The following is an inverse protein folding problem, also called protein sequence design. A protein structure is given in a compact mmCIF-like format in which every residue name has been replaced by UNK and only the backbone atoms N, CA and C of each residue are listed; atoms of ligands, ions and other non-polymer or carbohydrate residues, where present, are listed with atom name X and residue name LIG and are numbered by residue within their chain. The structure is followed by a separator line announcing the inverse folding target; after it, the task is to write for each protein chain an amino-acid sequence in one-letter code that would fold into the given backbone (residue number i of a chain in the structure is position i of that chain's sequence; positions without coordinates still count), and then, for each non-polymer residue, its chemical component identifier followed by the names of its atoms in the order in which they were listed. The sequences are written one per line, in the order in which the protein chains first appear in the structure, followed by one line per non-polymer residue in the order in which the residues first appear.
data_IF_998670366624
#
_entry.id   IF_998670366624
#
_cell.length_a   1.000
_cell.length_b   1.000
_cell.length_c   1.000
_cell.angle_alpha   90.00
_cell.angle_beta   90.00
_cell.angle_gamma   90.00
#
_symmetry.space_group_name_H-M   'P 1'
#
loop_
_entity.id
_entity.type
_entity.pdbx_description
1 polymer ?
#
# COMPACT_ATOMS: atom_id res chain seq x y z
N UNK A 1 -13.16 14.20 1.73
CA UNK A 1 -13.71 13.07 2.31
C UNK A 1 -13.25 11.79 0.81
N UNK A 2 -12.04 11.18 0.41
CA UNK A 2 -11.59 10.30 -0.22
C UNK A 2 -12.77 8.86 -0.20
N UNK A 3 -12.10 8.26 -1.24
CA UNK A 3 -12.89 6.85 -1.14
C UNK A 3 -11.66 5.76 -1.49
N UNK A 4 -11.72 5.11 -0.76
CA UNK A 4 -10.56 4.00 -0.75
C UNK A 4 -10.83 2.77 -1.35
N UNK A 5 -10.09 2.34 -2.31
CA UNK A 5 -10.28 0.85 -2.99
C UNK A 5 -9.05 0.19 -2.84
N UNK A 6 -9.07 -1.17 -2.67
CA UNK A 6 -7.80 -2.10 -2.27
C UNK A 6 -7.41 -3.05 -3.96
N UNK A 7 -6.62 -3.07 -4.49
CA UNK A 7 -5.84 -3.60 -5.57
C UNK A 7 -4.94 -4.66 -5.30
N UNK A 8 -5.23 -5.73 -5.41
CA UNK A 8 -4.26 -7.34 -4.90
C UNK A 8 -3.45 -7.17 -5.72
N UNK A 9 -1.98 -7.70 -5.56
CA UNK A 9 -1.16 -8.15 -6.43
C UNK A 9 -0.35 -7.02 -6.81
N UNK A 10 -0.20 -5.83 -6.27
CA UNK A 10 0.22 -4.79 -6.94
C UNK A 10 1.06 -4.26 -6.57
N UNK A 11 2.12 -3.25 -7.48
CA UNK A 11 3.17 -2.41 -6.60
C UNK A 11 2.83 -0.80 -6.60
N UNK A 12 3.43 -0.19 -5.86
CA UNK A 12 3.49 1.50 -6.05
C UNK A 12 3.78 1.81 -7.76
N UNK A 13 5.43 1.07 -8.58
CA UNK A 13 5.77 1.18 -9.49
C UNK A 13 4.57 1.08 -10.73
N UNK A 14 4.24 0.32 -10.51
CA UNK A 14 3.22 -0.96 -11.24
C UNK A 14 1.63 0.97 -11.40
N UNK A 15 0.72 0.81 -10.46
CA UNK A 15 0.17 1.84 -9.94
C UNK A 15 0.46 3.25 -10.63
N UNK A 16 2.04 3.53 -10.65
CA UNK A 16 2.47 4.32 -11.33
C UNK A 16 2.69 4.71 -12.74
N UNK A 17 2.87 3.38 -13.34
CA UNK A 17 3.19 3.49 -15.04
C UNK A 17 1.50 3.48 -15.38
N UNK A 18 0.35 2.74 -14.44
CA UNK A 18 -1.08 2.61 -14.85
C UNK A 18 -1.52 3.81 -14.53
N UNK A 19 -0.75 4.37 -14.07
CA UNK A 19 -1.91 6.01 -13.17
C UNK A 19 -2.75 6.99 -14.60
N UNK A 20 -2.12 7.12 -15.29
CA UNK A 20 -2.80 8.13 -16.34
C UNK A 20 -4.02 6.98 -17.01
N UNK A 21 -3.99 5.69 -16.89
CA UNK A 21 -4.73 4.85 -17.57
C UNK A 21 -5.83 4.62 -16.81
N UNK A 22 -5.59 4.55 -15.46
CA UNK A 22 -6.41 4.10 -14.66
C UNK A 22 -7.59 5.44 -13.65
N UNK A 23 -6.64 6.63 -13.97
CA UNK A 23 -7.19 7.97 -13.10
C UNK A 23 -7.64 8.96 -13.55
N UNK A 24 -6.46 8.96 -15.41
CA UNK A 24 -7.25 10.13 -16.31
C UNK A 24 -6.62 11.67 -15.56
N UNK A 25 -7.54 12.40 -15.67
CA UNK A 25 -7.63 13.54 -15.07
C UNK A 25 -7.52 14.25 -13.75
N UNK A 26 -7.66 12.70 -12.74
CA UNK A 26 -7.52 13.03 -11.74
C UNK A 26 -6.15 13.01 -11.10
N UNK A 27 -5.16 11.97 -11.72
CA UNK A 27 -3.60 12.06 -11.98
C UNK A 27 -2.80 13.33 -12.37
N UNK A 28 -2.01 13.73 -11.72
CA UNK A 28 -1.36 14.48 -12.14
C UNK A 28 0.41 14.01 -12.20
N UNK A 29 1.19 13.79 -13.21
CA UNK A 29 2.37 13.24 -13.24
C UNK A 29 3.40 14.29 -13.01
N UNK A 30 3.13 15.63 -13.03
CA UNK A 30 4.17 16.68 -12.65
C UNK A 30 3.76 17.03 -11.60
N UNK A 31 3.06 16.36 -10.67
CA UNK A 31 2.50 16.59 -9.12
C UNK A 31 3.76 16.19 -8.05
N UNK A 32 4.48 17.29 -7.91
CA UNK A 32 5.37 16.49 -6.37
C UNK A 32 4.95 15.79 -5.38
N UNK A 33 5.27 14.31 -5.69
CA UNK A 33 4.75 13.49 -4.24
C UNK A 33 6.20 12.93 -3.49
N UNK A 34 5.87 12.21 -2.47
CA UNK A 34 6.68 12.12 -1.39
C UNK A 34 6.19 10.79 -0.92
N UNK A 35 7.18 10.23 -0.40
CA UNK A 35 6.75 8.57 0.09
C UNK A 35 7.24 8.93 1.60
N UNK A 36 6.13 8.27 2.25
CA UNK A 36 6.56 8.68 3.67
C UNK A 36 6.36 6.97 4.35
N UNK A 37 7.01 6.81 5.55
CA UNK A 37 6.57 5.70 6.27
C UNK A 37 5.82 5.95 7.54
N UNK A 38 4.67 4.98 7.30
CA UNK A 38 3.98 4.80 8.85
C UNK A 38 4.21 3.91 9.74
N UNK A 39 4.43 3.89 11.00
CA UNK A 39 4.53 2.58 11.66
C UNK A 39 3.73 3.15 13.21
N UNK A 40 2.65 1.91 13.20
CA UNK A 40 1.45 1.74 14.28
C UNK A 40 1.39 0.60 14.26
N UNK A 41 0.81 0.45 15.60
CA UNK A 41 0.52 -0.85 16.33
C UNK A 41 -0.71 -1.63 15.66
N UNK A 42 -0.21 -2.69 15.15
CA UNK A 42 -1.31 -3.89 13.96
C UNK A 42 -3.11 -3.56 14.29
N UNK A 43 -3.39 -3.40 16.03
CA UNK A 43 -5.12 -3.03 15.96
C UNK A 43 -5.32 -2.30 15.37
N UNK A 44 -4.16 -1.04 14.73
CA UNK A 44 -4.98 0.32 14.40
C UNK A 44 -4.74 -0.39 12.33
N UNK A 45 -4.15 -1.49 11.83
CA UNK A 45 -4.24 -1.96 10.52
C UNK A 45 -5.28 -1.18 9.89
N UNK A 46 -6.53 -2.11 10.81
CA UNK A 46 -7.75 -1.71 9.58
C UNK A 46 -8.58 -0.72 9.42
N UNK A 47 -8.10 0.86 10.31
CA UNK A 47 -8.45 1.97 10.62
C UNK A 47 -7.41 2.38 9.34
N UNK A 48 -5.80 2.76 9.53
CA UNK A 48 -5.06 3.26 8.40
C UNK A 48 -5.79 2.57 7.05
N UNK A 49 -6.02 1.18 6.82
CA UNK A 49 -6.38 0.95 5.37
C UNK A 49 -7.27 1.68 5.19
N UNK A 50 -8.50 2.35 5.72
CA UNK A 50 -9.41 3.35 5.74
C UNK A 50 -9.18 4.68 5.41
N UNK A 51 -8.09 4.97 6.23
CA UNK A 51 -7.65 6.31 6.54
C UNK A 51 -8.48 7.45 5.97
N UNK A 52 -7.75 7.41 4.61
CA UNK A 52 -8.07 7.77 2.86
C UNK A 52 -9.64 8.51 2.82
N UNK A 53 -10.57 7.65 3.58
CA UNK A 53 -11.72 7.61 3.16
C UNK A 53 -12.27 8.95 4.64
N UNK A 54 -11.52 9.24 5.45
CA UNK A 54 -11.56 10.32 6.52
C UNK A 54 -11.18 11.12 5.73
N UNK A 55 -9.96 11.54 5.03
CA UNK A 55 -9.18 12.86 4.43
C UNK A 55 -9.66 12.65 3.27
N UNK A 56 -9.80 14.34 3.16
CA UNK A 56 -9.68 15.47 1.99
C UNK A 56 -8.54 15.37 1.22
N UNK A 57 -8.34 14.72 -0.07
CA UNK A 57 -6.69 15.48 -0.89
C UNK A 57 -7.68 15.78 -2.29
N UNK A 58 -6.61 16.08 -2.87
CA UNK A 58 -6.33 16.56 -4.10
C UNK A 58 -5.59 15.66 -5.43
N UNK A 59 -4.55 14.45 -5.20
CA UNK A 59 -4.23 13.82 -5.83
C UNK A 59 -4.67 12.23 -5.14
N UNK A 60 -4.42 11.23 -6.06
CA UNK A 60 -4.50 9.90 -5.87
C UNK A 60 -3.25 9.69 -4.62
N UNK A 61 -3.77 8.74 -2.97
CA UNK A 61 -3.02 8.37 -2.65
C UNK A 61 -2.66 7.13 -2.77
N UNK A 62 -1.31 6.53 -2.53
CA UNK A 62 -1.14 5.30 -3.15
C UNK A 62 -0.58 4.33 -1.65
N UNK A 63 -1.26 3.71 -1.47
CA UNK A 63 -0.35 2.68 0.27
C UNK A 63 0.06 1.52 -0.41
N UNK A 64 0.70 1.45 0.55
CA UNK A 64 1.12 -0.04 1.08
C UNK A 64 2.19 -0.62 1.84
N UNK A 65 1.21 -2.66 2.27
CA UNK A 65 2.02 -2.18 3.48
C UNK A 65 2.81 -3.42 3.43
N UNK A 66 3.46 -2.97 4.14
CA UNK A 66 5.29 -4.49 4.41
C UNK A 66 4.99 -5.01 5.38
N UNK A 67 5.04 -6.13 5.00
CA UNK A 67 5.37 -6.90 6.14
C UNK A 67 6.95 -7.54 6.51
N UNK A 68 7.83 -7.02 6.83
CA UNK A 68 8.72 -8.08 7.68
C UNK A 68 8.87 -9.33 7.90
N UNK A 69 10.07 -9.95 6.74
CA UNK A 69 9.66 -11.51 6.69
C UNK A 69 11.30 -11.98 7.22
N UNK A 70 12.04 -12.32 6.57
CA UNK A 70 13.56 -12.70 6.69
C UNK A 70 14.57 -11.45 7.47
N UNK A 71 14.01 -10.32 7.05
CA UNK A 71 14.62 -8.89 7.61
C UNK A 71 14.28 -8.61 9.13
N UNK A 72 12.94 -9.37 9.33
CA UNK A 72 12.55 -9.15 10.87
C UNK A 72 13.92 -9.02 11.81
N UNK A 73 14.82 -9.98 11.61
CA UNK A 73 15.95 -10.05 12.71
C UNK A 73 16.91 -8.75 12.74
N UNK A 74 16.90 -8.24 11.81
CA UNK A 74 17.43 -6.48 11.59
C UNK A 74 17.16 -5.39 12.53
N UNK A 75 15.76 -5.66 12.70
CA UNK A 75 14.81 -4.74 13.02
C UNK A 75 14.63 -5.22 14.65
N UNK A 76 14.65 -6.41 14.85
CA UNK A 76 15.43 -7.12 16.35
C UNK A 76 16.29 -7.08 16.73
N UNK A 77 16.98 -6.29 16.45
CA UNK A 77 18.76 -6.37 16.63
C UNK A 77 18.71 -4.48 17.10
N UNK A 78 17.99 -4.28 16.54
CA UNK A 78 17.81 -2.43 16.76
C UNK A 78 16.98 -2.03 17.81
N UNK A 79 16.36 -3.37 18.63
CA UNK A 79 15.74 -3.30 20.01
C UNK A 79 14.08 -3.22 19.42
N UNK A 80 13.45 -3.24 17.71
CA UNK A 80 12.17 -2.95 17.62
C UNK A 80 11.21 -4.73 17.21
N UNK A 81 10.18 -4.53 17.89
CA UNK A 81 9.44 -6.11 17.85
C UNK A 81 8.37 -5.76 16.65
N UNK A 82 8.77 -6.26 15.51
CA UNK A 82 7.94 -6.44 14.03
C UNK A 82 6.89 -7.06 14.23
N UNK A 83 6.54 -7.65 15.15
CA UNK A 83 5.66 -8.24 15.25
C UNK A 83 4.06 -7.47 15.96
N UNK A 84 4.57 -6.47 16.32
CA UNK A 84 4.22 -5.38 17.70
C UNK A 84 3.19 -4.28 16.67
N UNK A 85 4.31 -3.83 15.61
CA UNK A 85 3.45 -3.12 14.11
C UNK A 85 3.58 -3.51 12.78
N UNK A 86 2.83 -2.61 12.30
CA UNK A 86 2.71 -2.56 11.04
C UNK A 86 3.29 -1.41 10.04
N UNK A 87 4.10 -1.76 9.05
CA UNK A 87 4.59 -0.73 8.06
C UNK A 87 3.56 -0.50 7.19
N UNK A 88 3.89 0.74 6.86
CA UNK A 88 3.06 1.52 5.74
C UNK A 88 3.66 2.81 4.80
N UNK A 89 3.88 2.21 4.09
CA UNK A 89 4.04 2.96 2.63
C UNK A 89 3.49 3.60 2.19
N UNK A 90 3.51 5.38 2.27
CA UNK A 90 2.44 6.15 1.76
C UNK A 90 3.21 7.30 0.78
N UNK A 91 2.17 7.01 -0.37
CA UNK A 91 3.23 7.97 -1.47
C UNK A 91 1.83 8.70 -2.03
N UNK A 92 2.10 9.92 -1.44
CA UNK A 92 1.54 11.01 -1.55
C UNK A 92 2.01 12.80 -2.11
N UNK A 93 0.97 13.24 -2.91
CA UNK A 93 1.19 14.51 -3.43
C UNK A 93 1.61 15.38 -2.43
N UNK A 94 2.75 16.38 -2.22
CA UNK A 94 3.27 17.05 -0.97
C UNK A 94 1.69 18.11 -0.59
N UNK A 95 1.33 18.90 -1.31
CA UNK A 95 0.06 19.21 -0.75
C UNK A 95 -0.58 18.69 0.00
N UNK A 96 -1.30 17.79 -0.04
CA UNK A 96 -1.95 16.65 0.45
C UNK A 96 -1.42 16.01 2.09
N UNK A 97 -0.26 16.08 1.86
CA UNK A 97 0.68 15.17 3.43
C UNK A 97 0.05 16.04 4.56
N UNK A 98 0.11 17.10 4.77
CA UNK A 98 -0.35 18.16 5.72
C UNK A 98 -2.32 17.46 6.40
N UNK A 99 -2.68 17.85 5.58
CA UNK A 99 -4.03 17.37 5.58
C UNK A 99 -4.02 15.69 6.11
N UNK A 100 -3.34 15.13 5.36
CA UNK A 100 -3.05 13.98 5.44
C UNK A 100 -2.98 13.33 6.84
N UNK A 101 -1.68 13.66 7.91
CA UNK A 101 -1.39 13.38 8.70
C UNK A 101 -1.91 14.46 10.20
N UNK A 102 -2.44 15.26 9.84
CA UNK A 102 -2.85 16.59 10.73
C UNK A 102 -3.84 15.69 11.83
N UNK A 103 -4.69 14.96 11.94
CA UNK A 103 -5.50 14.26 12.62
C UNK A 103 -4.51 13.72 13.53
N UNK A 104 -3.52 12.51 12.99
CA UNK A 104 -2.80 11.63 13.49
C UNK A 104 -1.80 12.04 14.91
N UNK A 105 -1.18 13.22 14.25
CA UNK A 105 -0.26 14.44 14.67
C UNK A 105 -0.75 15.39 16.30
N UNK A 106 -2.27 15.51 15.60
CA UNK A 106 -2.99 16.77 16.70
C UNK A 106 -4.09 16.15 17.88
N UNK A 107 -3.95 14.85 17.29
CA UNK A 107 -4.89 14.17 18.21
C UNK A 107 -4.02 13.01 18.68
N UNK A 108 -3.86 12.13 18.32
CA UNK A 108 -2.88 10.83 18.42
C UNK A 108 -1.19 11.01 18.89
N UNK A 109 -1.19 12.26 18.62
CA UNK A 109 0.17 12.61 18.90
C UNK A 109 1.81 11.80 18.40
N UNK A 110 1.32 11.51 17.51
CA UNK A 110 2.29 11.09 16.37
C UNK A 110 3.37 11.74 16.33
N UNK A 111 4.71 10.87 16.66
CA UNK A 111 5.66 11.65 16.17
C UNK A 111 6.55 11.43 14.77
N UNK A 112 7.30 12.23 14.91
CA UNK A 112 8.10 12.43 13.31
C UNK A 112 9.14 12.15 14.08
N UNK A 113 9.68 11.22 12.77
CA UNK A 113 11.54 10.80 12.58
C UNK A 113 12.14 10.69 11.19
N UNK A 114 13.33 10.87 10.84
CA UNK A 114 14.06 10.38 9.44
C UNK A 114 14.16 8.98 9.48
N UNK A 115 14.00 8.31 8.73
CA UNK A 115 14.42 6.51 9.13
C UNK A 115 15.42 6.18 7.23
N UNK A 116 16.66 6.04 7.05
CA UNK A 116 17.50 5.55 6.06
C UNK A 116 16.67 4.13 5.42
N UNK A 117 15.68 3.84 4.18
CA UNK A 117 15.47 2.88 4.03
C UNK A 117 16.12 2.09 2.99
N UNK A 118 17.10 0.77 3.23
CA UNK A 118 18.14 0.43 2.76
C UNK A 118 18.06 -0.95 2.21
N UNK A 119 19.04 -1.22 1.16
CA UNK A 119 18.48 -2.34 1.16
C UNK A 119 19.11 -3.66 1.77
N UNK A 120 18.38 -4.72 2.33
CA UNK A 120 18.86 -5.75 2.87
C UNK A 120 20.54 -6.40 2.67
N UNK A 121 21.33 -6.58 3.68
CA UNK A 121 22.44 -7.33 3.43
C UNK A 121 22.72 -8.24 2.44
N UNK A 122 23.87 -8.60 1.98
CA UNK A 122 23.97 -9.60 1.23
C UNK A 122 24.40 -10.82 1.91
N UNK A 123 24.86 -10.68 3.32
CA UNK A 123 24.82 -11.58 4.06
C UNK A 123 23.90 -12.20 4.66
N UNK A 124 22.51 -12.12 4.64
CA UNK A 124 21.45 -12.48 4.81
C UNK A 124 21.29 -13.54 4.12
N UNK A 125 21.70 -13.39 2.74
CA UNK A 125 21.52 -14.58 1.82
C UNK A 125 19.80 -15.02 1.30
N UNK A 126 19.23 -13.87 1.49
CA UNK A 126 17.52 -13.78 0.53
C UNK A 126 17.83 -14.22 -0.89
N UNK A 127 17.18 -15.16 -1.70
CA UNK A 127 17.45 -15.96 -2.73
C UNK A 127 16.90 -14.22 -4.19
N UNK A 128 15.91 -13.95 -3.52
CA UNK A 128 15.19 -12.65 -4.39
C UNK A 128 15.54 -11.35 -4.15
N UNK A 129 16.44 -11.48 -3.46
CA UNK A 129 16.91 -9.69 -3.08
C UNK A 129 17.10 -8.90 -3.75
N UNK A 130 16.76 -7.37 -4.23
CA UNK A 130 17.78 -6.59 -5.11
C UNK A 130 18.25 -5.31 -4.37
N UNK A 131 19.22 -5.24 -4.92
CA UNK A 131 20.25 -4.02 -4.12
C UNK A 131 19.49 -3.04 -4.36
N UNK A 132 19.49 -1.54 -3.83
CA UNK A 132 19.10 -0.29 -3.99
C UNK A 132 19.95 0.97 -3.43
N UNK A 133 19.93 2.02 -3.85
CA UNK A 133 20.52 3.27 -3.19
C UNK A 133 19.77 3.48 -1.57
N UNK A 134 20.07 3.55 -0.73
CA UNK A 134 19.51 4.30 0.64
C UNK A 134 18.90 5.26 0.34
N UNK A 135 17.57 5.25 0.53
CA UNK A 135 16.72 6.69 0.39
C UNK A 135 16.27 7.16 2.13
N UNK A 136 16.70 8.27 2.18
CA UNK A 136 15.90 8.77 3.43
C UNK A 136 14.32 9.30 3.26
N UNK A 137 13.64 8.62 4.36
CA UNK A 137 12.39 8.72 4.41
C UNK A 137 11.92 9.36 5.61
N UNK A 138 10.80 10.40 5.01
CA UNK A 138 9.93 11.45 6.73
C UNK A 138 9.30 9.44 7.29
N UNK A 139 9.60 9.49 8.72
CA UNK A 139 8.58 8.27 9.20
C UNK A 139 7.44 8.97 10.13
N UNK A 140 6.65 8.64 9.94
CA UNK A 140 5.68 9.06 11.00
C UNK A 140 5.50 7.54 12.17
N UNK A 141 5.67 8.11 13.38
CA UNK A 141 5.21 6.71 14.28
C UNK A 141 4.02 6.25 15.07
N UNK A 142 3.58 6.08 15.58
CA UNK A 142 2.87 5.62 16.80
C UNK A 142 3.85 5.95 18.31
N UNK A 143 2.78 6.63 19.30
CA UNK A 143 3.82 6.89 20.38
C UNK A 143 3.94 5.83 21.20
N UNK A 144 3.46 4.93 20.98
CA UNK A 144 3.50 3.84 21.75
C UNK A 144 4.43 2.49 21.21
N UNK A 145 5.11 3.06 20.24
CA UNK A 145 6.05 2.39 19.29
C UNK A 145 7.54 2.65 19.70
N UNK A 146 9.04 1.81 19.72
CA UNK A 146 9.92 2.72 19.70
C UNK A 146 10.39 3.15 18.11
N UNK A 147 11.36 3.84 18.12
CA UNK A 147 11.79 4.95 17.09
C UNK A 147 12.53 3.89 16.45
N UNK A 148 13.12 4.07 15.11
CA UNK A 148 13.85 3.00 14.35
C UNK A 148 14.60 4.34 13.27
N UNK A 149 16.02 4.13 13.23
CA UNK A 149 17.08 4.68 12.23
C UNK A 149 17.03 4.15 11.09
N UNK A 150 17.11 2.49 11.17
CA UNK A 150 16.74 2.14 9.69
C UNK A 150 15.90 1.15 10.06
N UNK A 151 15.56 1.04 8.19
CA UNK A 151 14.48 -0.07 7.56
C UNK A 151 14.94 -0.73 6.28
N UNK A 152 15.00 -1.89 6.55
CA UNK A 152 15.44 -2.58 5.36
C UNK A 152 14.14 -3.57 4.30
N UNK A 153 14.67 -3.34 3.49
CA UNK A 153 13.99 -4.00 2.55
C UNK A 153 14.90 -5.02 1.54
N UNK A 154 14.28 -6.17 1.12
CA UNK A 154 14.16 -6.70 -0.21
C UNK A 154 14.43 -6.27 -1.78
N UNK A 155 13.20 -5.23 -1.75
CA UNK A 155 13.24 -4.76 -2.65
C UNK A 155 13.31 -3.17 -2.65
N UNK A 156 13.50 -2.19 -3.61
CA UNK A 156 12.95 -0.92 -3.40
C UNK A 156 11.69 -0.53 -2.91
N UNK A 157 11.28 0.34 -2.48
CA UNK A 157 10.22 0.78 -1.87
C UNK A 157 9.09 0.81 -2.92
N UNK A 158 9.14 1.07 -4.54
CA UNK A 158 8.02 1.12 -5.66
C UNK A 158 7.80 -0.36 -5.78
N UNK A 159 8.68 -1.27 -5.72
CA UNK A 159 8.41 -2.91 -6.29
C UNK A 159 8.19 -4.03 -4.94
N UNK A 160 8.16 -3.19 -3.85
CA UNK A 160 7.58 -3.78 -2.46
C UNK A 160 5.69 -4.55 -3.08
N UNK A 161 5.86 -6.05 -3.61
CA UNK A 161 4.29 -6.66 -4.11
C UNK A 161 3.51 -6.57 -2.63
N UNK A 162 2.24 -6.57 -2.85
CA UNK A 162 0.99 -6.78 -1.97
C UNK A 162 -0.26 -6.55 -2.21
N UNK A 163 -1.20 -6.04 -1.06
CA UNK A 163 -2.45 -5.43 -1.70
C UNK A 163 -2.04 -3.46 -0.96
N UNK A 164 -2.61 -3.08 -2.47
CA UNK A 164 -2.07 -1.71 -2.69
C UNK A 164 -3.56 -1.30 -1.91
N UNK A 165 -3.44 0.37 -1.39
CA UNK A 165 -4.61 0.79 -1.27
C UNK A 165 -5.02 1.87 -1.62
N UNK A 166 -5.09 2.54 -2.74
CA UNK A 166 -5.37 3.63 -3.23
C UNK A 166 -6.90 4.53 -2.81
N UNK A 167 -6.54 5.91 -2.28
CA UNK A 167 -7.31 6.50 -2.35
C UNK A 167 -7.50 8.09 -2.79
N UNK A 168 -8.80 7.65 -3.97
CA UNK A 168 -9.17 8.78 -4.64
C UNK A 168 -9.93 9.87 -4.13
N UNK A 169 -9.81 10.77 -4.13
CA UNK A 169 -10.45 12.22 -4.46
C UNK A 169 -12.14 12.35 -4.70
N UNK A 170 -12.93 12.13 -3.71
CA UNK A 170 -14.50 12.22 -4.12
C UNK A 170 -14.99 13.46 -5.32
N UNK A 171 -14.44 14.51 -5.24
CA UNK A 171 -14.70 15.72 -6.02
C UNK A 171 -14.33 15.46 -7.05
N UNK A 172 -13.95 14.46 -7.70
CA UNK A 172 -13.31 14.59 -8.79
C UNK A 172 -13.71 13.05 -9.48
N UNK A 173 -13.99 11.70 -8.13
CA UNK A 173 -14.60 10.75 -8.69
C UNK A 173 -15.71 10.61 -8.78
N UNK A 174 -16.66 11.86 -8.02
CA UNK A 174 -18.06 11.80 -8.81
C UNK A 174 -18.34 12.79 -9.96
N UNK A 175 -17.07 13.48 -10.69
CA UNK A 175 -17.40 14.26 -11.85
C UNK A 175 -17.08 12.66 -13.52
N UNK A 176 -16.18 11.99 -12.39
CA UNK A 176 -15.70 10.82 -13.70
C UNK A 176 -17.13 9.64 -13.43
N UNK A 177 -17.61 9.49 -12.50
CA UNK A 177 -18.90 8.67 -12.28
C UNK A 177 -20.28 9.27 -13.24
N UNK A 178 -20.15 10.56 -13.31
CA UNK A 178 -21.05 11.62 -14.09
C UNK A 178 -20.74 11.40 -15.55
N UNK A 179 -19.23 11.36 -15.86
CA UNK A 179 -18.70 11.47 -17.65
C UNK A 179 -18.99 10.00 -17.25
N UNK A 180 -19.02 9.10 -16.73
CA UNK A 180 -19.25 7.18 -16.84
C UNK A 180 -20.88 7.34 -17.03
N UNK A 181 -21.90 7.53 -16.25
CA UNK A 181 -23.06 7.62 -16.42
C UNK A 181 -23.50 8.70 -17.87
N UNK A 182 -22.74 9.89 -18.13
CA UNK A 182 -23.05 10.17 -19.35
C UNK A 182 -22.88 9.31 -20.84
N UNK A 183 -21.70 8.84 -20.60
CA UNK A 183 -21.21 7.77 -21.50
C UNK A 183 -22.32 6.32 -21.31
N UNK A 184 -22.68 5.83 -20.47
CA UNK A 184 -23.14 5.00 -21.05
C UNK A 184 -24.91 5.44 -20.94
N UNK A 185 -25.53 6.47 -21.26
CA UNK A 185 -26.85 6.88 -21.82
C UNK A 185 -27.44 6.21 -20.56
N UNK A 186 -27.50 6.15 -19.28
CA UNK A 186 -28.38 5.74 -18.38
C UNK A 186 -28.99 7.03 -16.94
N UNK A 187 -29.63 7.74 -17.44
CA UNK A 187 -29.69 8.93 -17.05
C UNK A 187 -30.69 10.26 -17.72
N UNK A 188 -31.14 9.57 -18.80
CA UNK A 188 -32.44 10.46 -19.06
C UNK A 188 -33.51 10.03 -18.02
N UNK A 189 -34.03 10.17 -17.05
CA UNK A 189 -35.24 10.42 -16.57
C UNK A 189 -36.77 10.97 -17.85
N UNK A 190 -36.82 10.84 -18.32
CA UNK A 190 -37.95 10.87 -18.85
C UNK A 190 -38.84 10.82 -18.50
N UNK A 191 -39.28 12.77 -18.05
CA UNK A 191 -40.62 13.27 -17.94
C UNK A 191 -42.05 12.21 -17.85
N UNK A 192 -42.81 11.13 -17.64
CA UNK A 192 -43.51 11.17 -17.89
C UNK A 192 -44.75 11.99 -17.81
N UNK A 193 -45.57 12.79 -18.50
CA UNK A 193 -46.82 13.74 -18.52
C UNK A 193 -47.95 12.57 -18.38
N UNK A 194 -48.99 12.85 -17.83
CA UNK A 194 -49.94 12.24 -18.15
C UNK A 194 -50.49 11.39 -17.47
N UNK A 195 -50.94 11.85 -16.16
CA UNK A 195 -52.24 10.80 -15.53
C UNK A 195 -53.54 12.12 -15.70
N UNK A 196 -54.11 11.84 -15.91
CA UNK A 196 -55.64 12.47 -16.01
C UNK A 196 -56.54 13.08 -14.53
N UNK A 197 -56.31 14.02 -14.86
CA UNK A 197 -57.72 15.18 -13.78
C UNK A 197 -58.57 14.18 -12.82
N UNK A 198 -58.33 14.66 -11.52
CA UNK A 198 -59.84 14.57 -11.03
C UNK A 198 -59.88 16.09 -10.07
N UNK A 199 -60.34 16.65 -10.52
CA UNK A 199 -60.82 18.27 -9.68
C UNK A 199 -61.49 18.14 -8.21
N UNK A 200 -61.30 18.16 -7.52
CA UNK A 200 -61.35 18.40 -5.87
C UNK A 200 -61.36 19.68 -5.20
N UNK A 201 -61.36 20.73 -5.27
CA UNK A 201 -61.07 21.65 -3.74
C UNK A 201 -60.14 22.31 -3.72
N UNK A 202 -59.78 23.60 -4.53
CA UNK A 202 -59.00 24.70 -3.52
C UNK A 202 -59.15 25.17 -2.22
N UNK A 203 -58.22 25.31 -1.59
CA UNK A 203 -58.14 26.35 -0.47
C UNK A 203 -57.03 26.67 -0.21
N UNK A 204 -56.16 27.87 0.32
CA UNK A 204 -55.29 28.27 1.39
C UNK A 204 -53.83 27.99 1.07
N UNK A 205 -52.90 29.05 1.05
CA UNK A 205 -51.83 29.54 0.84
C UNK A 205 -51.17 29.33 2.69
N UNK A 206 -49.99 29.17 2.66
CA UNK A 206 -49.02 29.62 3.77
C UNK A 206 -47.57 29.97 3.30
N UNK A 207 -47.14 31.08 4.24
CA UNK A 207 -45.81 31.66 3.35
C UNK A 207 -44.66 31.37 4.03
N UNK A 208 -43.66 31.94 3.63
CA UNK A 208 -42.27 31.85 4.02
C UNK A 208 -41.91 31.82 5.27
N UNK A 209 -40.46 30.39 5.65
CA UNK A 209 -40.19 30.65 7.04
C UNK A 209 -39.53 32.00 7.48
N UNK A 210 -39.95 32.41 8.47
CA UNK A 210 -39.28 34.08 9.31
C UNK A 210 -38.15 33.48 9.94
N UNK A 211 -36.90 34.74 9.56
CA UNK A 211 -35.51 34.17 10.18
C UNK A 211 -35.56 34.93 11.18
N UNK A 212 -35.38 34.25 12.68
CA UNK A 212 -35.34 35.25 13.70
C UNK A 212 -34.38 36.29 14.20
N UNK A 213 -34.38 37.90 14.58
CA UNK A 213 -34.00 38.73 14.53
C UNK A 213 -32.55 38.02 15.55
N UNK A 214 -32.51 37.08 16.26
CA UNK A 214 -31.33 36.83 16.80
C UNK A 214 -30.02 35.62 15.98
N UNK A 215 -30.10 35.17 14.56
CA UNK A 215 -29.92 34.90 13.92
C UNK A 215 -29.32 35.78 13.02
N UNK A 216 -29.89 36.39 12.97
CA UNK A 216 -29.19 37.76 11.87
C UNK A 216 -28.18 38.55 12.55
N UNK A 217 -28.41 38.89 14.16
CA UNK A 217 -27.65 39.32 14.97
C UNK A 217 -26.21 38.81 14.94
N UNK A 218 -26.41 37.14 15.11
CA UNK A 218 -25.33 36.48 14.81
C UNK A 218 -24.43 36.71 13.90
N UNK A 219 -25.21 36.32 13.02
CA UNK A 219 -24.52 36.40 11.68
C UNK A 219 -23.55 37.89 10.87
N UNK A 220 -24.51 38.88 11.48
CA UNK A 220 -23.55 40.48 11.19
C UNK A 220 -22.22 40.55 12.00
N UNK A 221 -22.61 39.96 13.48
CA UNK A 221 -21.02 39.70 14.47
C UNK A 221 -20.09 39.30 14.00
N UNK A 222 -20.15 38.12 13.24
CA UNK A 222 -19.39 37.10 12.76
C UNK A 222 -18.81 37.71 11.60
N UNK A 223 -19.69 38.10 10.91
CA UNK A 223 -19.24 38.95 9.40
C UNK A 223 -18.21 40.42 9.72
N UNK A 224 -18.59 40.78 11.02
CA UNK A 224 -17.81 42.07 11.07
C UNK A 224 -16.25 41.81 11.72
N UNK A 225 -16.66 40.60 12.83
CA UNK A 225 -15.12 39.86 13.47
C UNK A 225 -14.10 39.64 12.12
N UNK A 226 -14.53 38.85 11.15
CA UNK A 226 -13.41 38.64 9.75
C UNK A 226 -13.52 39.81 8.96
N UNK A 227 -14.39 40.51 8.78
CA UNK A 227 -13.38 42.19 8.31
C UNK A 227 -12.56 43.07 9.22
N UNK A 228 -12.66 42.85 10.38
CA UNK A 228 -11.92 44.01 11.43
C UNK A 228 -10.37 42.92 11.75
N UNK A 229 -11.12 41.79 11.30
CA UNK A 229 -9.05 40.91 11.29
C UNK A 229 -8.31 40.82 9.98
N UNK A 230 -9.42 41.13 8.80
CA UNK A 230 -8.65 41.55 7.37
C UNK A 230 -7.70 42.94 7.44
N UNK A 231 -8.82 43.71 8.21
CA UNK A 231 -8.00 45.40 8.11
C UNK A 231 -6.78 45.35 9.08
N UNK A 232 -6.66 44.94 9.95
CA UNK A 232 -5.29 44.50 10.98
C UNK A 232 -4.49 44.06 10.41
N UNK A 233 -4.64 43.19 9.05
CA UNK A 233 -3.69 42.81 8.45
C UNK A 233 -2.93 43.66 7.28
N UNK A 234 -3.54 44.19 6.44
CA UNK A 234 -3.93 45.44 5.55
C UNK A 234 -3.01 46.73 6.07
N UNK A 235 -3.08 47.13 7.25
CA UNK A 235 -2.22 48.18 8.07
C UNK A 235 -0.98 47.31 9.07
N UNK A 236 -0.04 47.24 8.40
CA UNK A 236 1.11 46.83 8.61
C UNK A 236 2.65 47.51 7.75
N UNK A 237 2.36 48.36 8.33
CA UNK A 237 3.79 50.20 8.28
C UNK A 237 5.02 49.45 7.22
N UNK A 238 5.70 50.04 6.44
CA UNK A 238 7.19 49.79 5.98
C UNK A 238 8.09 50.13 6.78
N UNK A 239 8.96 48.79 7.28
CA UNK A 239 9.72 48.38 7.84
C UNK A 239 10.88 48.86 6.99
N UNK A 240 12.15 49.38 6.94
CA UNK A 240 12.88 50.07 6.35
C UNK A 240 14.28 48.63 6.07
N UNK A 241 14.82 49.22 4.85
CA UNK A 241 16.09 48.65 4.17
C UNK A 241 17.27 47.87 5.23
N UNK A 242 16.75 46.46 5.03
CA UNK A 242 18.45 45.32 5.31
C UNK A 242 18.92 44.48 4.35
N UNK A 243 19.72 45.22 4.02
CA UNK A 243 20.85 45.08 2.63
C UNK A 243 20.89 43.54 2.25
N UNK A 244 20.58 42.86 1.28
CA UNK A 244 20.93 41.30 0.90
C UNK A 244 22.32 41.55 0.42
N UNK A 245 23.00 40.40 0.53
CA UNK A 245 24.08 40.34 0.33
C UNK A 245 24.02 39.75 -1.53
N UNK A 246 24.88 40.20 -2.30
CA UNK A 246 25.21 39.66 -3.97
C UNK A 246 26.33 38.86 -3.47
N UNK A 247 26.43 37.71 -3.80
CA UNK A 247 26.60 37.42 -5.12
C UNK A 247 27.15 35.93 -5.12
N UNK A 248 26.51 35.36 -6.35
CA UNK A 248 26.83 33.80 -6.57
C UNK A 248 28.40 33.68 -7.70
N UNK A 249 29.04 32.89 -7.09
CA UNK A 249 30.20 33.19 -8.28
C UNK A 249 29.73 32.49 -9.50
N UNK A 250 30.85 32.98 -10.82
CA UNK A 250 30.38 32.72 -11.59
C UNK A 250 31.39 31.83 -12.06
N UNK A 251 31.39 31.01 -13.19
CA UNK A 251 32.18 29.86 -13.99
C UNK A 251 33.51 30.55 -14.10
N UNK A 252 34.25 30.80 -13.15
CA UNK A 252 35.36 31.08 -13.73
C UNK A 252 37.25 30.36 -12.96
N UNK A 253 36.38 30.39 -11.32
CA UNK A 253 37.57 29.73 -10.33
C UNK A 253 37.52 28.36 -10.37
N UNK A 254 37.00 27.46 -10.86
CA UNK A 254 37.58 26.26 -10.52
C UNK A 254 38.82 25.69 -10.96
N UNK A 255 39.80 26.10 -10.78
CA UNK A 255 41.45 25.92 -11.49
C UNK A 255 42.48 26.38 -10.44
N UNK A 256 41.86 25.76 -8.80
CA UNK A 256 43.38 25.54 -8.08
C UNK A 256 42.45 24.57 -7.27
N UNK A 257 43.06 23.22 -7.05
CA UNK A 257 42.72 22.34 -5.68
C UNK A 257 42.41 21.32 -5.87
N UNK A 258 42.84 20.38 -6.62
CA UNK A 258 42.69 18.77 -6.63
C UNK A 258 43.48 18.52 -5.20
N UNK A 259 43.12 17.94 -4.16
CA UNK A 259 44.05 17.31 -3.21
C UNK A 259 44.10 15.81 -3.57
N UNK A 260 45.39 15.73 -4.44
CA UNK A 260 45.75 14.28 -5.16
C UNK A 260 46.07 13.55 -3.63
N UNK A 261 45.49 12.33 -3.39
CA UNK A 261 45.92 11.52 -2.52
C UNK A 261 47.06 10.51 -3.11
N UNK A 262 48.41 10.30 -3.29
CA UNK A 262 49.34 9.62 -3.75
C UNK A 262 49.27 8.28 -3.11
N UNK A 263 49.06 7.46 -4.62
CA UNK A 263 49.56 5.89 -4.31
C UNK A 263 51.32 5.84 -4.47
N UNK A 264 51.76 5.00 -3.90
CA UNK A 264 53.05 4.47 -3.71
C UNK A 264 53.57 4.33 -5.09
N UNK A 265 54.61 4.20 -5.60
CA UNK A 265 55.28 3.32 -7.14
C UNK A 265 56.34 2.63 -6.59
N UNK A 266 56.21 1.75 -7.99
CA UNK A 266 57.11 0.68 -8.10
C UNK A 266 56.86 -0.64 -7.66
N UNK A 267 56.91 -1.34 -8.80
CA UNK A 267 57.73 -2.08 -10.24
C UNK A 267 57.20 -3.14 -10.87
N UNK A 268 57.17 -3.06 -12.15
CA UNK A 268 57.75 -4.15 -13.07
C UNK A 268 56.92 -5.57 -13.38
N UNK A 269 55.93 -5.06 -14.59
CA UNK A 269 55.93 -6.00 -15.63
C UNK A 269 55.70 -7.55 -16.17
N UNK A 270 54.74 -7.84 -16.62
CA UNK A 270 54.71 -8.43 -17.99
C UNK A 270 53.02 -8.91 -18.71
N UNK A 271 53.04 -8.22 -20.10
CA UNK A 271 52.53 -8.22 -21.15
C UNK A 271 50.90 -8.56 -21.12
N UNK A 272 50.30 -7.97 -21.95
CA UNK A 272 48.93 -8.90 -22.78
C UNK A 272 48.64 -9.44 -23.02
N UNK A 273 47.53 -10.31 -23.02
CA UNK A 273 47.04 -10.93 -24.10
C UNK A 273 45.09 -11.29 -23.34
N UNK A 274 44.33 -11.32 -24.46
CA UNK A 274 42.92 -10.71 -24.69
C UNK A 274 42.18 -12.84 -24.43
N UNK A 275 41.12 -13.00 -23.90
CA UNK A 275 40.65 -14.13 -24.50
C UNK A 275 39.08 -14.39 -25.09
N UNK A 276 39.65 -14.80 -26.53
CA UNK A 276 38.76 -15.57 -27.00
C UNK A 276 37.99 -16.86 -26.72
N UNK A 277 37.01 -16.87 -27.76
CA UNK A 277 35.46 -17.92 -26.68
C UNK A 277 35.81 -18.68 -27.64
N UNK A 278 35.21 -20.38 -27.16
CA UNK A 278 34.94 -22.06 -27.25
C UNK A 278 35.90 -22.38 -28.33
N UNK A 279 35.66 -23.77 -28.53
CA UNK A 279 35.77 -24.85 -27.44
C UNK A 279 35.81 -26.06 -27.30
N UNK A 280 35.88 -26.90 -26.49
CA UNK A 280 36.72 -28.37 -26.56
C UNK A 280 35.74 -29.84 -26.29
N UNK A 281 35.53 -30.21 -27.45
CA UNK A 281 35.43 -31.74 -27.63
C UNK A 281 36.32 -32.56 -26.83
N UNK A 282 36.43 -33.35 -26.59
CA UNK A 282 36.97 -34.65 -26.51
C UNK A 282 36.25 -36.00 -26.09
N UNK A 283 35.93 -36.82 -27.02
CA UNK A 283 35.09 -38.06 -26.98
C UNK A 283 35.70 -38.87 -25.44
N UNK A 284 34.73 -39.91 -24.86
CA UNK A 284 35.50 -41.40 -24.30
C UNK A 284 34.30 -42.27 -24.82
N UNK A 285 35.13 -43.00 -25.91
CA UNK A 285 34.18 -44.66 -26.46
C UNK A 285 33.64 -45.61 -25.34
N UNK A 286 32.55 -45.50 -25.26
CA UNK A 286 31.89 -46.79 -24.37
C UNK A 286 31.86 -48.03 -25.44
N UNK A 287 32.74 -49.49 -25.68
CA UNK A 287 32.68 -50.28 -25.77
C UNK A 287 31.14 -51.25 -25.37
N UNK A 288 30.49 -51.53 -26.68
CA UNK A 288 29.25 -52.45 -26.54
C UNK A 288 29.79 -54.27 -26.01
N UNK A 289 29.19 -54.55 -25.22
CA UNK A 289 29.11 -56.02 -25.23
C UNK A 289 27.56 -56.82 -24.56
N UNK A 290 26.77 -57.08 -25.18
CA UNK A 290 26.38 -57.93 -25.51
C UNK A 290 25.41 -58.85 -23.83
N UNK A 291 23.88 -58.78 -24.17
CA UNK A 291 23.25 -59.96 -23.35
C UNK A 291 23.32 -60.53 -22.26
N UNK A 292 21.81 -59.91 -21.35
CA UNK A 292 21.40 -60.83 -20.60
C UNK A 292 19.88 -60.02 -20.26
N UNK A 293 19.04 -61.08 -20.64
CA UNK A 293 17.65 -60.72 -19.83
C UNK A 293 17.54 -60.32 -18.42
N UNK A 294 17.23 -59.40 -18.24
CA UNK A 294 16.78 -58.94 -16.74
C UNK A 294 15.32 -58.02 -16.82
N UNK A 295 14.49 -58.41 -16.31
CA UNK A 295 13.31 -58.37 -16.06
C UNK A 295 13.11 -56.88 -15.92
N UNK A 296 12.21 -56.09 -16.52
CA UNK A 296 12.08 -54.82 -16.24
C UNK A 296 11.26 -54.75 -14.31
N UNK A 297 11.64 -53.82 -13.72
CA UNK A 297 10.97 -53.61 -12.43
C UNK A 297 9.55 -53.21 -12.93
N UNK A 298 8.83 -54.25 -12.61
CA UNK A 298 7.31 -54.19 -12.53
C UNK A 298 6.70 -52.84 -11.86
N UNK A 299 6.47 -51.51 -12.00
CA UNK A 299 5.80 -50.37 -11.64
C UNK A 299 4.95 -51.05 -10.85
N UNK A 300 4.92 -51.23 -9.64
CA UNK A 300 3.87 -51.39 -8.33
C UNK A 300 3.80 -49.55 -8.86
N UNK A 301 2.21 -49.97 -9.89
CA UNK A 301 1.23 -48.83 -9.15
C UNK A 301 0.77 -48.83 -8.08
N UNK A 302 1.45 -48.64 -7.03
CA UNK A 302 0.62 -48.20 -5.69
C UNK A 302 -0.76 -47.09 -6.09
N UNK A 303 -2.18 -47.12 -5.90
CA UNK A 303 -2.61 -46.58 -6.57
C UNK A 303 -2.76 -45.24 -5.67
N UNK A 304 -1.74 -44.52 -6.30
CA UNK A 304 -1.95 -42.67 -5.87
C UNK A 304 -3.37 -42.03 -5.05
N UNK A 305 -3.21 -42.95 -3.64
CA UNK A 305 -3.96 -42.30 -2.91
C UNK A 305 -3.87 -40.81 -2.99
N UNK A 306 -4.28 -39.97 -3.26
CA UNK A 306 -4.79 -38.80 -3.24
C UNK A 306 -3.65 -38.26 -1.86
N UNK A 307 -1.97 -37.54 -1.31
CA UNK A 307 -2.11 -37.40 -0.42
C UNK A 307 -2.86 -36.33 0.34
N UNK A 308 -4.13 -36.20 0.98
CA UNK A 308 -4.63 -35.45 1.55
C UNK A 308 -3.85 -34.67 2.68
N UNK A 309 -3.76 -33.67 2.56
CA UNK A 309 -2.53 -32.95 3.93
C UNK A 309 -3.34 -33.43 4.92
N UNK A 310 -2.17 -33.29 5.72
CA UNK A 310 -2.89 -33.70 7.53
C UNK A 310 -4.02 -32.79 8.23
N UNK A 311 -3.89 -31.55 7.74
CA UNK A 311 -5.01 -30.51 7.75
C UNK A 311 -6.20 -30.75 6.86
N UNK A 312 -6.13 -31.11 6.04
CA UNK A 312 -7.25 -31.89 5.22
C UNK A 312 -8.19 -32.71 5.99
N UNK A 313 -6.99 -34.13 6.44
CA UNK A 313 -7.83 -34.94 6.82
C UNK A 313 -8.38 -34.82 8.21
N UNK A 314 -7.73 -33.90 8.84
CA UNK A 314 -8.20 -33.48 10.03
C UNK A 314 -9.43 -32.91 10.30
N UNK A 315 -9.68 -32.16 9.05
CA UNK A 315 -10.81 -30.96 8.82
C UNK A 315 -12.02 -32.12 8.25
N UNK A 316 -11.78 -32.86 7.69
CA UNK A 316 -12.88 -33.43 7.14
C UNK A 316 -12.93 -34.32 8.09
N UNK A 317 -12.26 -34.87 9.04
CA UNK A 317 -12.71 -35.78 10.04
C UNK A 317 -13.81 -35.03 11.29
N UNK A 318 -13.05 -33.58 11.62
CA UNK A 318 -13.66 -32.63 12.17
C UNK A 318 -15.31 -32.56 11.78
N UNK A 319 -15.39 -32.14 10.44
CA UNK A 319 -17.17 -31.65 9.60
C UNK A 319 -17.43 -33.23 9.97
N UNK A 320 -17.17 -34.67 9.28
CA UNK A 320 -17.73 -35.88 9.20
C UNK A 320 -18.92 -36.20 10.82
N UNK A 321 -17.62 -35.82 11.48
CA UNK A 321 -17.81 -36.13 13.22
C UNK A 321 -19.10 -35.21 13.89
N UNK A 322 -18.95 -34.05 13.30
CA UNK A 322 -20.34 -32.80 13.33
C UNK A 322 -21.54 -33.28 13.09
N UNK A 323 -21.47 -33.70 11.13
CA UNK A 323 -22.69 -34.18 11.08
C UNK A 323 -22.88 -35.75 11.70
N UNK A 324 -22.15 -36.74 11.93
CA UNK A 324 -22.44 -37.76 12.40
C UNK A 324 -23.13 -37.23 13.97
N UNK A 325 -23.03 -36.38 14.57
CA UNK A 325 -23.76 -35.47 16.09
C UNK A 325 -25.04 -35.42 15.79
N UNK A 326 -25.47 -34.84 14.52
CA UNK A 326 -26.43 -34.21 13.96
C UNK A 326 -26.04 -32.79 13.98
N UNK A 327 -25.02 -32.27 13.88
CA UNK A 327 -25.10 -30.75 13.76
C UNK A 327 -25.10 -30.08 12.93
N UNK A 328 -26.21 -29.21 12.19
CA UNK A 328 -26.63 -28.60 11.42
C UNK A 328 -25.20 -28.03 10.72
N UNK A 329 -25.08 -27.51 9.08
CA UNK A 329 -23.73 -27.33 8.10
C UNK A 329 -23.84 -25.44 8.97
N UNK A 330 -24.90 -25.08 9.56
CA UNK A 330 -24.93 -23.75 9.79
C UNK A 330 -24.09 -23.52 11.11
N UNK A 331 -24.38 -24.46 12.25
CA UNK A 331 -24.25 -24.29 13.58
C UNK A 331 -22.39 -24.96 13.98
N UNK A 332 -22.11 -25.70 13.04
CA UNK A 332 -20.64 -25.93 12.59
C UNK A 332 -19.73 -25.18 12.32
N UNK A 333 -20.20 -23.79 12.27
CA UNK A 333 -18.99 -23.09 11.90
C UNK A 333 -18.82 -21.93 13.58
N UNK A 334 -19.62 -22.11 14.11
CA UNK A 334 -19.77 -21.74 15.70
C UNK A 334 -19.22 -22.64 16.89
N UNK A 335 -18.47 -23.95 15.77
CA UNK A 335 -17.48 -24.49 16.95
C UNK A 335 -16.48 -24.10 16.63
N UNK A 336 -15.67 -24.38 18.55
CA UNK A 336 -14.17 -23.40 18.81
C UNK A 336 -13.26 -24.29 17.81
N UNK A 337 -13.65 -25.64 17.21
CA UNK A 337 -12.31 -26.76 17.05
C UNK A 337 -12.27 -26.01 15.23
N UNK A 338 -13.64 -25.60 14.77
CA UNK A 338 -13.57 -25.16 13.80
C UNK A 338 -12.95 -23.89 13.01
N UNK A 339 -12.60 -22.85 13.55
CA UNK A 339 -12.06 -21.65 14.03
C UNK A 339 -10.43 -22.14 14.02
N UNK A 340 -10.07 -23.11 15.21
CA UNK A 340 -8.50 -23.40 15.26
C UNK A 340 -8.09 -24.45 13.22
N UNK A 341 -8.92 -24.93 13.08
CA UNK A 341 -8.55 -25.94 12.18
C UNK A 341 -8.57 -24.67 11.48
N UNK A 342 -9.51 -23.98 10.91
CA UNK A 342 -9.19 -22.92 9.59
C UNK A 342 -8.26 -22.32 9.68
N UNK A 343 -7.57 -21.57 10.82
CA UNK A 343 -6.66 -20.85 11.10
C UNK A 343 -5.46 -21.55 10.66
N UNK A 344 -5.55 -22.97 11.25
CA UNK A 344 -4.15 -23.75 10.90
C UNK A 344 -4.17 -24.25 9.31
N UNK A 345 -5.62 -24.53 8.60
CA UNK A 345 -5.23 -24.21 7.19
C UNK A 345 -5.19 -23.01 6.43
N UNK A 346 -5.67 -22.17 6.96
CA UNK A 346 -5.14 -20.80 6.54
C UNK A 346 -3.75 -21.19 6.04
N UNK A 347 -2.83 -21.29 7.68
CA UNK A 347 -1.60 -21.21 7.72
C UNK A 347 -0.71 -22.10 6.53
N UNK A 348 -1.47 -23.03 5.84
CA UNK A 348 -0.64 -24.13 5.13
C UNK A 348 -0.85 -23.60 3.70
N UNK A 349 -2.08 -22.73 3.60
CA UNK A 349 -2.92 -22.49 2.03
C UNK A 349 -3.75 -23.41 1.99
N UNK A 350 -4.39 -23.94 2.63
CA UNK A 350 -5.41 -25.09 2.78
C UNK A 350 -6.93 -24.12 2.43
N UNK A 351 -7.74 -24.23 1.84
CA UNK A 351 -9.14 -24.00 1.62
C UNK A 351 -10.11 -24.41 2.04
N UNK A 352 -10.59 -24.43 3.25
CA UNK A 352 -11.63 -25.18 4.10
C UNK A 352 -12.90 -24.89 3.21
N UNK A 353 -13.63 -24.22 2.86
CA UNK A 353 -14.63 -23.98 2.01
C UNK A 353 -15.37 -24.64 1.22
N UNK A 354 -14.32 -25.07 0.07
CA UNK A 354 -14.62 -25.88 -0.92
C UNK A 354 -15.08 -27.63 0.22
N UNK A 355 -14.18 -27.85 0.31
CA UNK A 355 -13.95 -29.39 1.12
C UNK A 355 -15.44 -29.17 2.13
N UNK A 356 -15.42 -28.53 2.76
CA UNK A 356 -16.80 -28.70 3.77
C UNK A 356 -18.27 -28.35 2.47
N UNK A 357 -18.13 -27.78 1.98
CA UNK A 357 -19.69 -27.92 0.63
C UNK A 357 -19.61 -29.30 0.00
N UNK A 358 -18.17 -29.83 -0.25
CA UNK A 358 -18.50 -31.05 -0.25
C UNK A 358 -18.81 -32.03 0.54
N UNK A 359 -18.82 -32.11 1.48
CA UNK A 359 -18.93 -33.15 2.83
C UNK A 359 -20.16 -32.90 3.17
N UNK A 360 -20.59 -31.27 2.94
CA UNK A 360 -22.09 -31.32 3.66
C UNK A 360 -23.22 -31.59 2.39
N UNK A 361 -22.77 -31.23 1.22
CA UNK A 361 -23.69 -32.05 0.14
C UNK A 361 -23.39 -33.29 -0.24
N UNK A 362 -22.64 -33.97 0.75
CA UNK A 362 -22.96 -35.52 1.00
C UNK A 362 -23.89 -36.11 1.51
N UNK A 363 -24.82 -35.08 1.86
CA UNK A 363 -26.07 -35.58 2.97
C UNK A 363 -27.04 -35.84 2.40
#
# INVERSE_FOLDING_TARGET
MGITAMIPDMTIGQLYSEADSRWGEIWDEHAARLRILLIFPRKERKMMELHGDMIEHGQPVLTIFHRPRDEASLLEDQGFDPRAASFQFVDIASPDLGPWMQQLISNEKWMRNTVDVMSVPFSMGLPTQRSFETEQVICFRHPSLPSIERYYLPFPPNSIPGKCFVSLPRRQAAELARQQAEVLGVGRLIKKSKITVQEVAEEVSSPPPVMNQAEATMNAMMDNFSNEMLENMAEQEEVNEVALPKSSPSHEEIAAGTAFVPLPPSAKGHDEKEPEIIPHSQDTQMEESSTNDVKLPEIQNEPDEPEMSEIEIEFRALVTGLLAAGVEPSDMMDDPRWEKISERATAVGFETWPVFLQLAAME
#
